data_IF_118800392981
#
_entry.id   IF_118800392981
#
_cell.length_a   1.000
_cell.length_b   1.000
_cell.length_c   1.000
_cell.angle_alpha   90.00
_cell.angle_beta   90.00
_cell.angle_gamma   90.00
#
_symmetry.space_group_name_H-M   'P 1'
#
loop_
_entity.id
_entity.type
_entity.pdbx_description
1 polymer ?
#
# COMPACT_ATOMS: atom_id res chain seq x y z
N UNK A 1 -11.96 -20.05 10.52
CA UNK A 1 -12.32 -20.39 12.09
C UNK A 1 -13.23 -19.80 12.99
N UNK A 2 -12.91 -18.79 13.15
CA UNK A 2 -14.02 -17.88 14.19
C UNK A 2 -15.10 -17.51 13.49
N UNK A 3 -14.95 -17.20 12.19
CA UNK A 3 -16.35 -16.78 11.17
C UNK A 3 -17.49 -17.76 11.27
N UNK A 4 -16.82 -19.16 11.30
CA UNK A 4 -17.65 -20.17 11.49
C UNK A 4 -17.92 -20.70 12.82
N UNK A 5 -17.49 -20.61 13.94
CA UNK A 5 -18.06 -20.78 15.02
C UNK A 5 -18.59 -19.43 15.61
N UNK A 6 -18.53 -18.36 15.40
CA UNK A 6 -19.26 -17.21 16.12
C UNK A 6 -19.11 -16.16 14.68
N UNK A 7 -19.90 -16.23 14.59
CA UNK A 7 -20.69 -15.15 13.53
C UNK A 7 -21.07 -13.85 13.85
N UNK A 8 -21.56 -13.70 15.13
CA UNK A 8 -22.12 -12.55 15.63
C UNK A 8 -20.80 -11.85 15.86
N UNK A 9 -20.00 -12.41 17.20
CA UNK A 9 -18.92 -11.71 17.04
C UNK A 9 -17.80 -11.39 16.04
N UNK A 10 -17.92 -12.04 15.11
CA UNK A 10 -17.27 -11.76 13.63
C UNK A 10 -17.25 -10.60 13.12
N UNK A 11 -18.69 -10.25 13.20
CA UNK A 11 -19.10 -9.60 12.31
C UNK A 11 -19.11 -8.02 13.28
N UNK A 12 -19.03 -8.14 14.86
CA UNK A 12 -19.00 -6.74 15.84
C UNK A 12 -17.64 -6.49 15.63
N UNK A 13 -16.87 -7.66 15.56
CA UNK A 13 -15.04 -6.67 15.37
C UNK A 13 -14.57 -6.41 14.17
N UNK A 14 -15.39 -7.08 13.23
CA UNK A 14 -14.81 -6.20 11.73
C UNK A 14 -14.35 -4.45 11.66
N UNK A 15 -15.22 -4.08 12.83
CA UNK A 15 -14.91 -2.26 12.41
C UNK A 15 -13.73 -2.00 13.53
N UNK A 16 -13.80 -2.21 14.41
CA UNK A 16 -12.50 -2.15 15.89
C UNK A 16 -11.08 -2.44 15.03
N UNK A 17 -11.33 -3.87 14.70
CA UNK A 17 -9.98 -4.56 13.45
C UNK A 17 -9.64 -3.90 12.60
N UNK A 18 -10.67 -3.48 11.97
CA UNK A 18 -10.32 -2.20 10.89
C UNK A 18 -9.97 -1.42 11.11
N UNK A 19 -10.29 -0.36 12.23
CA UNK A 19 -9.71 0.24 12.97
C UNK A 19 -8.37 -0.10 13.63
N UNK A 20 -8.23 -0.50 14.31
CA UNK A 20 -7.15 -1.05 14.83
C UNK A 20 -5.75 -0.98 13.80
N UNK A 21 -6.27 -2.04 12.87
CA UNK A 21 -5.08 -2.17 11.88
C UNK A 21 -4.61 -0.60 11.27
N UNK A 22 -5.64 0.06 10.59
CA UNK A 22 -5.55 1.75 9.69
C UNK A 22 -4.69 2.10 11.35
N UNK A 23 -5.17 2.33 12.67
CA UNK A 23 -4.08 2.98 13.43
C UNK A 23 -2.82 2.78 13.59
N UNK A 24 -2.75 1.69 13.61
CA UNK A 24 -1.24 0.50 13.76
C UNK A 24 -0.66 1.02 11.87
N UNK A 25 -1.18 0.96 11.25
CA UNK A 25 -1.00 1.37 10.12
C UNK A 25 0.06 2.74 9.68
N UNK A 26 -0.39 4.11 10.15
CA UNK A 26 -0.52 5.38 10.10
C UNK A 26 0.83 5.17 11.40
N UNK A 27 0.60 4.68 12.08
CA UNK A 27 1.61 4.38 13.49
C UNK A 27 3.37 3.99 12.69
N UNK A 28 3.07 3.03 12.76
CA UNK A 28 4.40 2.53 11.42
C UNK A 28 4.79 3.38 10.71
N UNK A 29 3.82 3.73 9.64
CA UNK A 29 4.19 5.05 9.25
C UNK A 29 5.17 6.26 9.39
N UNK A 30 4.61 6.82 10.41
CA UNK A 30 4.46 7.87 11.44
C UNK A 30 5.94 7.76 12.13
N UNK A 31 6.32 6.51 12.58
CA UNK A 31 7.43 6.04 13.32
C UNK A 31 8.69 5.66 12.42
N UNK A 32 8.33 5.43 10.99
CA UNK A 32 9.65 5.24 10.06
C UNK A 32 10.07 6.57 9.21
N UNK A 33 9.01 7.04 9.36
CA UNK A 33 9.10 8.87 8.66
C UNK A 33 10.45 9.44 9.81
N UNK A 34 10.13 9.33 11.10
CA UNK A 34 10.65 9.80 12.23
C UNK A 34 12.44 9.41 12.34
N UNK A 35 12.64 7.77 12.48
CA UNK A 35 13.52 7.09 12.06
C UNK A 35 14.26 7.42 11.06
N UNK A 36 14.01 7.94 9.89
CA UNK A 36 14.43 8.41 9.16
C UNK A 36 14.94 9.52 8.25
N UNK A 37 14.38 10.51 9.04
CA UNK A 37 14.35 11.57 8.85
C UNK A 37 15.74 12.25 8.40
N UNK A 38 16.71 12.31 9.14
CA UNK A 38 17.67 12.75 8.34
C UNK A 38 18.57 12.09 6.76
N UNK A 39 18.20 10.70 6.98
CA UNK A 39 18.95 10.29 5.50
C UNK A 39 17.89 11.01 4.25
N UNK A 40 16.36 10.85 4.46
CA UNK A 40 15.50 11.22 3.57
C UNK A 40 15.38 12.61 3.11
N UNK A 41 15.87 13.46 3.82
CA UNK A 41 15.68 15.10 3.30
C UNK A 41 16.88 14.83 2.49
N UNK A 42 18.41 14.85 3.02
CA UNK A 42 19.58 14.79 1.99
C UNK A 42 19.58 13.85 0.25
N UNK A 43 19.14 12.48 0.81
CA UNK A 43 18.63 12.04 -0.31
C UNK A 43 17.70 12.09 -1.21
N UNK A 44 16.52 13.17 -0.76
CA UNK A 44 15.16 12.64 -1.24
C UNK A 44 14.99 13.93 -2.42
N UNK A 45 15.77 15.00 -2.79
CA UNK A 45 16.13 15.52 -4.09
C UNK A 45 16.95 14.58 -4.93
N UNK A 46 17.54 13.95 -4.71
CA UNK A 46 18.60 12.92 -5.74
C UNK A 46 17.37 11.98 -6.36
N UNK A 47 16.41 10.93 -5.64
CA UNK A 47 16.35 9.79 -5.80
C UNK A 47 14.77 9.48 -5.76
N UNK A 48 13.83 11.08 -5.29
CA UNK A 48 12.51 11.16 -4.71
C UNK A 48 12.00 10.81 -6.12
N UNK A 49 11.92 11.76 -6.90
CA UNK A 49 11.30 11.67 -8.21
C UNK A 49 11.00 10.24 -8.62
N UNK A 50 12.59 9.36 -9.17
CA UNK A 50 13.03 8.05 -9.76
C UNK A 50 11.96 7.21 -9.03
N UNK A 51 11.99 6.89 -7.35
CA UNK A 51 11.13 6.57 -6.40
C UNK A 51 9.45 6.71 -6.38
N UNK A 52 9.30 7.93 -6.36
CA UNK A 52 8.05 8.25 -6.98
C UNK A 52 7.31 7.93 -7.93
N UNK A 53 7.92 7.75 -8.93
CA UNK A 53 7.45 7.99 -10.50
C UNK A 53 7.30 5.96 -10.67
N UNK A 54 8.67 5.14 -10.07
CA UNK A 54 8.20 3.75 -10.25
C UNK A 54 6.74 3.32 -9.13
N UNK A 55 6.79 3.94 -8.00
CA UNK A 55 5.68 3.25 -7.51
C UNK A 55 4.30 3.50 -7.93
N UNK A 56 4.05 4.65 -8.60
CA UNK A 56 3.10 5.47 -9.08
C UNK A 56 2.72 4.12 -10.30
N UNK A 57 3.92 4.14 -11.26
CA UNK A 57 3.74 3.18 -12.34
C UNK A 57 3.72 1.84 -12.17
N UNK A 58 4.13 1.35 -10.88
CA UNK A 58 3.92 0.19 -10.29
C UNK A 58 2.46 -0.46 -9.77
N UNK A 59 1.86 0.82 -9.07
CA UNK A 59 0.15 0.92 -8.92
C UNK A 59 -0.37 1.32 -10.74
N UNK A 60 0.02 1.56 -11.17
CA UNK A 60 -0.76 1.81 -12.25
C UNK A 60 -1.18 0.66 -12.98
N UNK A 61 0.16 0.22 -13.35
CA UNK A 61 0.41 -1.27 -14.35
C UNK A 61 -0.29 -2.16 -13.57
N UNK A 62 -0.26 -2.95 -12.41
CA UNK A 62 -0.93 -3.41 -11.18
C UNK A 62 -2.62 -3.20 -11.78
N UNK A 63 -2.99 -2.19 -11.39
CA UNK A 63 -4.60 -1.99 -11.97
C UNK A 63 -4.51 -2.20 -13.74
N UNK A 64 -4.03 -1.43 -14.32
CA UNK A 64 -4.19 -1.39 -15.84
C UNK A 64 -4.55 -2.69 -16.80
N UNK A 65 -3.44 -3.60 -16.03
CA UNK A 65 -3.05 -4.77 -16.77
C UNK A 65 -3.96 -5.87 -16.25
N UNK A 66 -4.66 -6.11 -15.35
CA UNK A 66 -5.87 -6.75 -14.41
C UNK A 66 -6.80 -6.49 -15.74
N UNK A 67 -6.99 -5.28 -16.11
CA UNK A 67 -8.29 -4.72 -16.61
C UNK A 67 -8.52 -5.55 -18.09
N UNK A 68 -7.20 -4.87 -18.72
CA UNK A 68 -6.58 -5.48 -20.31
C UNK A 68 -7.03 -6.83 -20.65
N UNK A 69 -6.53 -7.22 -19.15
CA UNK A 69 -6.44 -8.92 -19.55
C UNK A 69 -7.95 -9.78 -19.18
N UNK A 70 -9.00 -8.49 -18.89
CA UNK A 70 -10.59 -8.57 -18.79
C UNK A 70 -10.92 -9.44 -17.85
N UNK A 71 -9.92 -8.80 -16.25
CA UNK A 71 -10.42 -9.82 -15.18
C UNK A 71 -10.93 -8.89 -14.45
N UNK A 72 -12.20 -8.65 -13.55
CA UNK A 72 -13.05 -7.91 -13.10
C UNK A 72 -12.38 -6.60 -12.41
N UNK A 73 -12.84 -5.44 -12.25
CA UNK A 73 -12.63 -4.02 -11.35
C UNK A 73 -11.82 -4.74 -9.94
N UNK A 74 -13.03 -5.47 -9.21
CA UNK A 74 -12.58 -5.70 -7.98
C UNK A 74 -11.45 -6.39 -7.82
N UNK A 75 -11.01 -8.00 -8.93
CA UNK A 75 -9.41 -8.52 -8.72
C UNK A 75 -8.39 -7.46 -9.26
N UNK A 76 -9.14 -6.82 -10.04
CA UNK A 76 -7.99 -5.70 -10.76
C UNK A 76 -7.18 -4.96 -9.60
N UNK A 77 -7.88 -4.34 -8.78
CA UNK A 77 -7.93 -3.43 -7.43
C UNK A 77 -7.14 -4.16 -6.32
N UNK A 78 -7.21 -5.55 -6.07
CA UNK A 78 -6.47 -6.36 -5.24
C UNK A 78 -4.98 -6.62 -5.93
N UNK A 79 -5.13 -6.72 -7.15
CA UNK A 79 -3.70 -7.00 -8.03
C UNK A 79 -3.01 -5.85 -7.83
N UNK A 80 -3.70 -4.30 -7.94
CA UNK A 80 -3.25 -3.04 -7.99
C UNK A 80 -2.08 -3.15 -6.26
N UNK A 81 -2.25 -3.36 -5.53
CA UNK A 81 -2.15 -3.04 -4.14
C UNK A 81 -1.19 -4.32 -3.72
N UNK A 82 -1.09 -5.75 -4.41
CA UNK A 82 -0.13 -6.61 -4.59
C UNK A 82 1.05 -6.49 -5.43
N UNK A 83 0.77 -5.45 -6.37
CA UNK A 83 2.02 -5.14 -7.11
C UNK A 83 2.74 -3.97 -6.66
N UNK A 84 1.99 -2.64 -5.87
CA UNK A 84 2.44 -1.76 -6.04
C UNK A 84 3.02 -1.30 -4.82
N UNK A 85 2.91 -2.37 -3.50
CA UNK A 85 3.38 -2.59 -2.11
C UNK A 85 4.04 -3.59 -2.05
N UNK A 86 5.26 -3.11 -2.29
CA UNK A 86 6.33 -4.44 -1.63
C UNK A 86 7.20 -3.99 -0.25
N UNK A 87 7.27 -4.97 -0.14
CA UNK A 87 8.29 -5.11 1.55
C UNK A 87 9.59 -4.58 1.34
N UNK A 88 9.19 -3.51 1.88
CA UNK A 88 10.52 -2.33 1.88
C UNK A 88 11.51 -2.83 3.07
N UNK A 89 10.81 -3.41 4.38
CA UNK A 89 11.40 -4.72 5.39
C UNK A 89 12.49 -5.25 4.73
N UNK A 90 12.27 -5.71 4.11
CA UNK A 90 12.95 -7.23 3.58
C UNK A 90 14.20 -6.66 2.65
N UNK A 91 13.89 -5.32 1.77
CA UNK A 91 14.92 -4.44 1.35
C UNK A 91 16.16 -3.65 2.40
N UNK A 92 15.42 -3.25 3.50
CA UNK A 92 16.16 -2.28 4.53
C UNK A 92 16.63 -3.62 5.02
N UNK A 93 16.12 -5.18 5.75
CA UNK A 93 16.93 -5.91 6.36
C UNK A 93 18.50 -6.54 5.34
N UNK A 94 18.33 -6.65 4.41
CA UNK A 94 19.07 -7.41 3.44
C UNK A 94 20.10 -5.86 2.85
N UNK A 95 20.14 -4.53 3.01
CA UNK A 95 20.94 -4.03 2.59
C UNK A 95 21.83 -3.69 3.93
N UNK A 96 21.26 -3.12 5.15
CA UNK A 96 21.39 -2.91 6.59
C UNK A 96 22.74 -4.25 6.97
N UNK A 97 21.77 -5.29 7.13
CA UNK A 97 22.38 -6.36 8.19
C UNK A 97 22.66 -7.14 7.10
N UNK A 98 23.09 -7.92 6.03
CA UNK A 98 23.35 -8.55 5.11
C UNK A 98 24.55 -7.90 4.02
N UNK A 99 23.95 -6.99 3.72
CA UNK A 99 25.61 -6.26 2.96
C UNK A 99 26.50 -4.81 3.44
N UNK A 100 25.81 -4.47 4.97
CA UNK A 100 26.24 -3.25 5.63
C UNK A 100 26.35 -2.20 5.11
N UNK A 101 25.59 -1.64 4.35
CA UNK A 101 25.22 -1.00 3.60
C UNK A 101 24.46 0.27 3.41
N UNK A 102 24.73 1.40 4.51
CA UNK A 102 23.31 2.03 4.67
C UNK A 102 22.79 2.96 2.91
N UNK A 103 23.77 3.06 2.22
CA UNK A 103 23.37 4.11 1.26
C UNK A 103 22.43 3.45 0.28
N UNK A 104 22.83 2.15 0.06
CA UNK A 104 21.68 1.09 -0.73
C UNK A 104 20.35 0.82 0.26
N UNK A 105 20.48 0.93 1.65
CA UNK A 105 19.48 1.13 2.14
C UNK A 105 18.25 2.56 2.21
N UNK A 106 18.54 3.41 1.76
CA UNK A 106 18.17 4.90 1.62
C UNK A 106 16.96 4.96 0.36
N UNK A 107 17.22 4.23 -0.93
CA UNK A 107 16.38 4.26 -1.70
C UNK A 107 14.99 3.51 -1.47
N UNK A 108 15.14 1.70 -0.12
CA UNK A 108 13.70 1.33 -0.24
C UNK A 108 13.14 2.33 0.77
N UNK A 109 13.94 3.35 1.52
CA UNK A 109 13.44 3.67 3.14
C UNK A 109 12.74 4.88 2.31
N UNK A 110 13.13 5.48 1.14
CA UNK A 110 12.53 7.01 0.25
C UNK A 110 11.34 6.02 -0.36
N UNK A 111 11.35 4.68 -0.91
CA UNK A 111 10.50 4.33 -1.40
C UNK A 111 9.48 3.52 -0.87
N UNK A 112 9.64 3.52 0.34
CA UNK A 112 8.60 3.27 1.40
C UNK A 112 7.65 4.33 1.76
N UNK A 113 8.06 5.80 1.48
CA UNK A 113 7.09 6.61 2.15
C UNK A 113 6.49 6.97 1.16
N UNK A 114 6.92 6.93 -0.57
CA UNK A 114 6.15 7.21 -1.59
C UNK A 114 4.95 5.56 -1.93
N UNK A 115 5.00 4.76 -1.62
CA UNK A 115 4.56 3.31 -1.73
C UNK A 115 3.06 4.00 -0.57
N UNK A 116 3.15 4.35 0.79
CA UNK A 116 2.32 4.13 1.41
C UNK A 116 1.24 5.67 1.01
N UNK A 117 2.36 6.61 1.02
CA UNK A 117 1.21 7.70 0.28
C UNK A 117 0.47 7.29 -0.84
N UNK A 118 1.09 6.93 -2.17
CA UNK A 118 0.20 6.96 -3.43
C UNK A 118 -0.77 5.64 -3.23
N UNK A 119 -0.13 4.41 -2.41
CA UNK A 119 -1.43 3.36 -1.72
C UNK A 119 -2.89 3.82 -1.37
N UNK A 120 -2.11 4.66 -0.32
CA UNK A 120 -3.36 5.46 0.49
C UNK A 120 -4.74 6.23 -0.96
N UNK A 121 -3.85 6.95 -1.57
CA UNK A 121 -4.00 8.31 -2.76
C UNK A 121 -5.55 7.23 -3.68
N UNK A 122 -4.30 6.26 -3.91
CA UNK A 122 -4.65 5.11 -5.04
C UNK A 122 -6.75 4.21 -4.30
N UNK A 123 -6.08 4.01 -3.47
CA UNK A 123 -7.21 3.22 -2.72
C UNK A 123 -8.25 4.17 -2.14
N UNK A 124 -8.10 5.32 -2.03
CA UNK A 124 -9.16 6.37 -1.82
C UNK A 124 -10.21 6.76 -3.23
N UNK A 125 -8.83 6.97 -4.55
CA UNK A 125 -9.74 6.92 -5.69
C UNK A 125 -10.55 5.68 -6.22
N UNK A 126 -10.06 4.73 -6.12
CA UNK A 126 -10.26 3.69 -6.41
C UNK A 126 -11.77 3.58 -5.60
N UNK A 127 -11.48 3.45 -4.42
CA UNK A 127 -13.82 3.64 -3.67
C UNK A 127 -14.27 4.20 -3.87
N UNK A 128 -13.77 5.48 -4.36
CA UNK A 128 -14.92 6.35 -4.61
C UNK A 128 -15.72 6.52 -6.45
N UNK A 129 -14.55 5.97 -7.16
CA UNK A 129 -14.82 5.42 -8.07
C UNK A 129 -16.04 4.89 -8.89
N UNK A 130 -17.20 5.23 -9.61
CA UNK A 130 -18.55 5.15 -9.96
C UNK A 130 -18.38 3.06 -10.31
N UNK A 131 -17.80 2.77 -10.48
CA UNK A 131 -17.75 1.64 -10.68
C UNK A 131 -17.40 0.55 -9.02
N UNK A 132 -16.70 1.05 -8.01
CA UNK A 132 -17.80 0.88 -6.71
C UNK A 132 -18.87 1.12 -6.16
N UNK A 133 -19.27 2.17 -6.79
CA UNK A 133 -20.78 2.37 -6.47
C UNK A 133 -21.55 1.50 -7.34
N UNK A 134 -21.71 1.23 -8.17
CA UNK A 134 -22.23 0.56 -8.91
C UNK A 134 -22.50 -1.14 -8.90
N UNK A 135 -21.53 -1.20 -7.97
CA UNK A 135 -21.28 -2.94 -7.24
C UNK A 135 -21.81 -3.37 -6.14
N UNK A 136 -21.97 -2.11 -5.22
CA UNK A 136 -22.25 -2.32 -4.05
C UNK A 136 -24.20 -2.02 -4.35
N UNK A 137 -24.64 -1.67 -5.20
CA UNK A 137 -26.19 -1.87 -5.28
C UNK A 137 -26.47 -2.20 -6.82
N UNK A 138 -26.87 -3.38 -6.52
CA UNK A 138 -26.66 -4.38 -7.85
C UNK A 138 -28.23 -4.21 -8.61
N UNK A 139 -29.32 -3.33 -7.20
CA UNK A 139 -31.01 -3.56 -8.13
C UNK A 139 -31.29 -1.82 -8.02
N UNK A 140 -30.17 -1.04 -8.40
CA UNK A 140 -30.58 -0.18 -8.99
C UNK A 140 -31.00 0.14 -10.73
N UNK A 141 -31.65 -0.56 -11.37
CA UNK A 141 -32.10 -0.90 -12.79
C UNK A 141 -33.57 -1.18 -12.65
#
# INVERSE_FOLDING_TARGET
LIRSAIPTLALQLKKPMRLLSVCFLIFIFCFALYKEQSNVIEYFADIGIATALFCFMSLLVGYLLPLLAGIPDQQARACTFEIGIHNTTIALTIALSVLSNSTIAIPAGIYSIFMYAFAFLFGYILTRSPLAIKQENPQSN
#
